data_IF_327143993120
#
_entry.id   IF_327143993120
#
_cell.length_a   1.000
_cell.length_b   1.000
_cell.length_c   1.000
_cell.angle_alpha   90.00
_cell.angle_beta   90.00
_cell.angle_gamma   90.00
#
_symmetry.space_group_name_H-M   'P 1'
#
loop_
_entity.id
_entity.type
_entity.pdbx_description
1 polymer ?
#
# COMPACT_ATOMS: atom_id res chain seq x y z
N UNK A 1 -5.29 -17.15 -6.49
CA UNK A 1 -4.46 -17.69 -5.42
C UNK A 1 -3.20 -17.94 -5.59
N UNK A 2 -3.16 -19.39 -6.02
CA UNK A 2 -1.71 -19.31 -6.34
C UNK A 2 -0.33 -18.73 -6.72
N UNK A 3 -0.58 -17.73 -7.09
CA UNK A 3 0.57 -16.72 -7.57
C UNK A 3 0.74 -15.73 -6.23
N UNK A 4 -0.12 -15.73 -5.82
CA UNK A 4 -0.44 -15.08 -4.29
C UNK A 4 0.86 -15.65 -3.17
N UNK A 5 0.06 -17.07 -3.07
CA UNK A 5 0.49 -18.38 -2.43
C UNK A 5 2.25 -18.28 -2.70
N UNK A 6 2.50 -17.71 -3.72
CA UNK A 6 3.75 -18.50 -4.20
C UNK A 6 4.97 -17.16 -4.25
N UNK A 7 4.88 -16.35 -4.40
CA UNK A 7 4.97 -14.97 -3.97
C UNK A 7 5.15 -14.73 -2.70
N UNK A 8 3.53 -14.90 -1.47
CA UNK A 8 3.92 -15.26 -0.26
C UNK A 8 5.00 -16.02 0.50
N UNK A 9 5.00 -17.44 -0.01
CA UNK A 9 5.77 -18.18 0.54
C UNK A 9 7.07 -17.79 0.43
N UNK A 10 7.82 -17.11 -0.57
CA UNK A 10 8.83 -17.02 -1.01
C UNK A 10 9.46 -15.92 -0.27
N UNK A 11 8.08 -14.94 0.27
CA UNK A 11 8.90 -14.40 1.23
C UNK A 11 8.99 -14.53 3.09
N UNK A 12 7.70 -15.54 3.04
CA UNK A 12 8.04 -15.71 4.88
C UNK A 12 8.46 -17.35 5.05
N UNK A 13 8.46 -17.60 3.93
CA UNK A 13 8.81 -19.21 4.00
C UNK A 13 7.46 -20.04 4.54
N UNK A 14 6.15 -19.92 4.56
CA UNK A 14 5.39 -20.64 4.69
C UNK A 14 4.26 -20.21 3.68
N UNK A 15 3.09 -21.12 3.52
CA UNK A 15 2.09 -20.80 2.86
C UNK A 15 1.09 -19.79 3.13
N UNK A 16 0.57 -19.39 2.28
CA UNK A 16 -0.45 -18.28 2.52
C UNK A 16 -1.85 -18.72 3.07
N UNK A 17 -1.95 -20.30 2.49
CA UNK A 17 -3.07 -21.09 3.11
C UNK A 17 -2.75 -21.50 4.47
N UNK A 18 -1.93 -21.88 4.94
CA UNK A 18 -1.52 -21.99 6.06
C UNK A 18 -1.97 -20.90 7.51
N UNK A 19 -1.84 -19.53 6.82
CA UNK A 19 -2.34 -18.59 7.63
C UNK A 19 -3.29 -18.64 8.42
N UNK A 20 -3.69 -17.97 9.38
CA UNK A 20 -5.13 -17.65 10.03
C UNK A 20 -5.84 -17.00 8.97
N UNK A 21 -6.09 -16.44 8.00
CA UNK A 21 -6.26 -15.90 7.30
C UNK A 21 -7.20 -16.59 6.46
N UNK A 22 -8.03 -15.56 5.78
CA UNK A 22 -9.31 -16.18 4.84
C UNK A 22 -9.39 -15.28 3.66
N UNK A 23 -9.05 -15.24 2.78
CA UNK A 23 -9.03 -14.07 1.45
C UNK A 23 -10.50 -14.85 0.60
N UNK A 24 -11.66 -13.54 0.66
CA UNK A 24 -12.33 -13.85 -0.01
C UNK A 24 -12.41 -12.69 -2.01
N UNK A 25 -12.31 -13.18 -2.99
CA UNK A 25 -12.51 -12.33 -3.77
C UNK A 25 -13.85 -12.36 -4.71
N UNK A 26 -14.95 -11.62 -4.44
CA UNK A 26 -16.04 -11.57 -4.21
C UNK A 26 -16.98 -11.08 -5.69
N UNK A 27 -17.90 -10.91 -6.28
CA UNK A 27 -18.32 -10.15 -7.23
C UNK A 27 -18.68 -8.88 -6.59
N UNK A 28 -19.18 -8.23 -7.18
CA UNK A 28 -19.31 -6.74 -6.87
C UNK A 28 -20.55 -6.72 -6.38
N UNK A 29 -22.05 -7.59 -6.63
CA UNK A 29 -22.80 -7.53 -5.53
C UNK A 29 -22.35 -8.51 -3.95
N UNK A 30 -21.78 -9.71 -4.38
CA UNK A 30 -21.17 -10.31 -3.43
C UNK A 30 -20.68 -9.06 -2.16
N UNK A 31 -19.77 -8.85 -2.73
CA UNK A 31 -18.56 -7.70 -2.06
C UNK A 31 -19.88 -6.33 -1.63
N UNK A 32 -20.56 -6.10 -2.08
CA UNK A 32 -21.51 -5.05 -1.05
C UNK A 32 -22.30 -5.58 0.26
N UNK A 33 -22.45 -6.08 -0.10
CA UNK A 33 -23.83 -7.57 0.81
C UNK A 33 -22.74 -8.13 1.89
N UNK A 34 -21.25 -8.31 1.38
CA UNK A 34 -20.23 -8.30 2.61
C UNK A 34 -20.17 -6.90 3.42
N UNK A 35 -19.65 -6.17 3.01
CA UNK A 35 -19.53 -4.66 3.55
C UNK A 35 -20.99 -4.27 4.06
N UNK A 36 -22.18 -4.26 3.75
CA UNK A 36 -23.28 -3.99 4.54
C UNK A 36 -23.74 -4.88 5.69
N UNK A 37 -23.14 -6.35 5.66
CA UNK A 37 -23.36 -7.34 6.58
C UNK A 37 -21.95 -7.64 7.92
N UNK A 38 -21.06 -6.94 7.53
CA UNK A 38 -20.01 -6.25 8.39
C UNK A 38 -20.34 -5.44 9.04
N UNK A 39 -20.60 -4.16 8.50
CA UNK A 39 -20.89 -3.20 9.10
C UNK A 39 -22.70 -3.31 10.02
N UNK A 40 -23.37 -3.78 9.44
CA UNK A 40 -24.34 -3.95 10.11
C UNK A 40 -24.00 -5.02 11.71
N UNK A 41 -23.27 -5.67 11.73
CA UNK A 41 -22.99 -6.53 12.65
C UNK A 41 -22.32 -5.75 14.00
N UNK A 42 -21.37 -4.65 13.11
CA UNK A 42 -20.31 -4.39 14.18
C UNK A 42 -21.08 -3.27 14.83
N UNK A 43 -21.98 -2.23 13.84
CA UNK A 43 -22.75 -1.13 14.06
C UNK A 43 -23.23 -1.51 15.49
N UNK A 44 -23.76 -2.71 15.34
CA UNK A 44 -25.14 -3.40 16.81
C UNK A 44 -24.22 -3.72 18.50
N UNK A 45 -23.05 -3.38 18.11
CA UNK A 45 -22.06 -3.25 19.89
C UNK A 45 -21.98 -1.59 19.90
N UNK A 46 -22.08 -0.86 18.76
CA UNK A 46 -21.45 0.59 19.41
C UNK A 46 -22.03 1.51 20.10
N UNK A 47 -22.34 2.24 20.94
CA UNK A 47 -22.66 3.35 20.96
C UNK A 47 -23.27 3.89 20.18
N UNK A 48 -24.83 5.04 20.18
CA UNK A 48 -25.25 5.90 19.21
C UNK A 48 -24.31 6.92 18.05
N UNK A 49 -23.53 7.52 19.49
CA UNK A 49 -22.33 8.36 19.10
C UNK A 49 -21.38 7.83 17.63
N UNK A 50 -20.95 6.37 18.09
CA UNK A 50 -20.12 5.66 17.48
C UNK A 50 -20.49 5.22 16.46
N UNK A 51 -21.75 4.76 16.16
CA UNK A 51 -22.46 4.19 15.36
C UNK A 51 -22.60 5.13 13.78
N UNK A 52 -22.85 6.72 13.89
CA UNK A 52 -23.00 7.71 13.06
C UNK A 52 -21.39 7.52 12.56
N UNK A 53 -20.15 7.21 13.13
CA UNK A 53 -18.91 8.06 12.45
C UNK A 53 -18.40 6.57 12.08
N UNK A 54 -18.42 5.56 12.61
CA UNK A 54 -18.68 4.07 11.36
C UNK A 54 -19.83 3.80 11.04
N UNK A 55 -20.69 4.67 10.37
CA UNK A 55 -21.32 4.59 9.55
C UNK A 55 -20.96 5.32 8.22
N UNK A 56 -20.04 6.02 8.31
CA UNK A 56 -19.18 7.00 7.07
C UNK A 56 -18.30 6.01 7.01
N UNK A 57 -17.44 5.15 7.47
CA UNK A 57 -16.42 4.78 7.38
C UNK A 57 -16.68 3.18 6.86
N UNK A 58 -17.87 2.65 6.69
CA UNK A 58 -18.63 2.11 6.21
C UNK A 58 -19.05 1.90 4.33
N UNK A 59 -19.67 3.65 4.63
CA UNK A 59 -20.20 4.02 3.37
C UNK A 59 -18.69 4.09 2.46
N UNK A 60 -17.45 4.10 3.07
CA UNK A 60 -16.66 4.14 2.57
C UNK A 60 -15.84 2.92 2.03
N UNK A 61 -15.58 2.05 2.88
CA UNK A 61 -15.38 0.27 1.85
C UNK A 61 -16.05 0.55 0.69
N UNK A 62 -17.45 0.86 0.56
CA UNK A 62 -17.65 0.44 -0.71
C UNK A 62 -16.92 1.23 -2.02
N UNK A 63 -16.05 1.73 -1.88
CA UNK A 63 -15.83 2.68 -2.82
C UNK A 63 -13.63 1.93 -2.60
N UNK A 64 -13.87 0.71 -1.97
CA UNK A 64 -12.23 0.48 -2.25
C UNK A 64 -12.61 -0.70 -3.11
N UNK A 65 -10.93 -0.77 -3.39
CA UNK A 65 -10.93 -2.79 -4.32
C UNK A 65 -10.76 -3.48 -3.37
N UNK A 66 -10.30 -3.17 -2.43
CA UNK A 66 -10.44 -4.76 -1.21
C UNK A 66 -10.19 -3.81 -0.14
N UNK A 67 -10.54 -4.58 1.51
CA UNK A 67 -10.00 -4.33 2.42
C UNK A 67 -9.42 -5.45 3.34
N UNK A 68 -8.73 -5.18 4.63
CA UNK A 68 -8.26 -5.90 5.21
C UNK A 68 -8.86 -5.68 6.34
N UNK A 69 -9.72 -6.62 7.18
CA UNK A 69 -10.30 -6.80 8.60
C UNK A 69 -10.18 -7.61 9.87
N UNK A 70 -10.07 -7.77 10.74
CA UNK A 70 -10.41 -8.82 11.85
C UNK A 70 -11.91 -8.56 12.47
N UNK A 71 -12.90 -9.69 11.93
CA UNK A 71 -14.16 -9.14 12.67
C UNK A 71 -14.21 -11.20 12.70
N UNK A 72 -15.26 -11.18 13.66
CA UNK A 72 -15.39 -12.47 14.50
C UNK A 72 -14.14 -13.21 14.35
N UNK A 73 -13.03 -12.81 15.27
CA UNK A 73 -12.16 -13.40 15.64
C UNK A 73 -11.32 -14.67 14.12
N UNK A 74 -11.34 -13.73 13.29
CA UNK A 74 -10.70 -14.52 11.94
C UNK A 74 -10.45 -13.00 11.40
N UNK A 75 -9.18 -12.96 10.76
CA UNK A 75 -8.17 -12.42 9.59
C UNK A 75 -8.91 -12.46 8.84
N UNK A 76 -9.53 -11.43 8.30
CA UNK A 76 -10.42 -11.57 6.47
C UNK A 76 -9.43 -10.49 5.63
N UNK A 77 -9.27 -10.60 4.43
CA UNK A 77 -8.90 -10.01 2.89
C UNK A 77 -10.07 -10.06 1.97
N UNK A 78 -11.01 -9.31 2.19
CA UNK A 78 -11.98 -8.76 1.04
C UNK A 78 -11.37 -7.90 0.14
N UNK A 79 -11.96 -8.67 -1.51
CA UNK A 79 -11.74 -7.96 -2.82
C UNK A 79 -12.33 -8.08 -3.67
N UNK A 80 -12.53 -6.91 -4.43
CA UNK A 80 -13.85 -7.20 -5.73
C UNK A 80 -13.14 -7.55 -7.09
N UNK A 81 -13.38 -8.97 -7.05
CA UNK A 81 -13.25 -9.70 -7.99
C UNK A 81 -13.64 -9.09 -9.80
N UNK A 82 -14.58 -8.54 -9.77
CA UNK A 82 -15.24 -7.75 -11.23
C UNK A 82 -14.14 -7.11 -12.05
N UNK A 83 -13.03 -6.17 -11.03
CA UNK A 83 -11.60 -5.83 -11.48
C UNK A 83 -11.03 -6.78 -12.26
N UNK A 84 -9.99 -6.27 -12.99
CA UNK A 84 -8.83 -7.34 -14.31
C UNK A 84 -8.15 -7.53 -13.31
N UNK A 85 -7.48 -9.07 -13.78
CA UNK A 85 -7.02 -10.05 -12.57
C UNK A 85 -5.32 -9.00 -11.71
N UNK A 86 -4.59 -8.15 -12.37
CA UNK A 86 -3.76 -7.54 -11.69
C UNK A 86 -3.97 -6.02 -11.03
N UNK A 87 -5.31 -5.72 -11.07
CA UNK A 87 -5.81 -5.05 -10.18
C UNK A 87 -6.40 -5.76 -8.90
N UNK A 88 -6.91 -6.94 -9.21
CA UNK A 88 -7.36 -7.72 -8.07
C UNK A 88 -5.53 -8.21 -7.40
N UNK A 89 -5.10 -8.48 -8.21
CA UNK A 89 -3.70 -8.77 -7.43
C UNK A 89 -2.72 -7.69 -6.24
N UNK A 90 -2.75 -6.69 -7.41
CA UNK A 90 -2.24 -5.23 -6.47
C UNK A 90 -2.89 -4.47 -5.72
N UNK A 91 -4.50 -5.09 -5.11
CA UNK A 91 -4.85 -5.01 -4.26
C UNK A 91 -4.61 -5.64 -2.71
N UNK A 92 -4.78 -7.21 -3.23
CA UNK A 92 -4.58 -8.48 -2.29
C UNK A 92 -3.47 -8.30 -1.82
N UNK A 93 -1.65 -7.27 -2.39
CA UNK A 93 -1.02 -7.34 -2.33
C UNK A 93 -0.80 -6.25 -0.90
N UNK A 94 -1.39 -5.07 -1.46
CA UNK A 94 -1.30 -4.00 -0.31
C UNK A 94 -2.50 -4.67 0.69
N UNK A 95 -3.48 -5.46 0.38
CA UNK A 95 -4.15 -5.92 2.04
C UNK A 95 -3.59 -6.91 2.86
N UNK A 96 -2.56 -7.82 2.36
CA UNK A 96 -1.54 -8.79 2.75
C UNK A 96 -0.37 -7.60 3.54
N UNK A 97 -0.13 -6.30 3.30
CA UNK A 97 0.87 -5.56 3.65
C UNK A 97 -0.11 -5.29 5.06
N UNK A 98 -1.34 -5.12 5.70
CA UNK A 98 -2.22 -4.70 6.25
C UNK A 98 -1.87 -5.83 7.50
N UNK A 99 -2.46 -7.16 7.03
CA UNK A 99 -2.20 -8.14 7.50
C UNK A 99 -1.04 -8.81 8.84
N UNK A 100 0.22 -8.45 7.37
CA UNK A 100 1.22 -8.77 8.38
C UNK A 100 1.57 -7.82 9.26
N UNK A 101 1.28 -6.03 9.23
CA UNK A 101 1.54 -5.63 10.10
C UNK A 101 0.40 -5.50 11.45
N UNK A 102 -1.01 -6.41 11.32
CA UNK A 102 -1.81 -6.66 12.22
C UNK A 102 -0.80 -8.03 13.22
N UNK A 103 -0.78 -8.99 12.12
CA UNK A 103 -0.02 -10.14 13.21
C UNK A 103 1.44 -9.65 13.83
N UNK A 104 2.22 -8.84 13.52
CA UNK A 104 3.59 -8.73 13.77
C UNK A 104 3.58 -7.44 15.09
N UNK A 105 2.12 -7.04 15.14
CA UNK A 105 2.07 -5.69 16.55
C UNK A 105 0.79 -6.53 17.29
N UNK A 106 0.69 -7.81 17.21
CA UNK A 106 -0.61 -8.27 18.04
C UNK A 106 -1.73 -8.35 18.09
N UNK A 107 -1.84 -7.59 17.01
CA UNK A 107 -3.41 -6.62 17.14
C UNK A 107 -3.51 -5.76 17.83
N UNK A 108 -2.95 -4.75 18.08
CA UNK A 108 -2.81 -3.50 18.91
C UNK A 108 -4.13 -2.64 17.77
N UNK A 109 -5.21 -2.71 17.73
CA UNK A 109 -5.99 -1.88 16.75
C UNK A 109 -6.04 -0.58 18.25
N UNK A 110 -5.13 0.68 17.65
CA UNK A 110 -5.47 2.27 18.08
C UNK A 110 -6.94 2.56 18.36
N UNK A 111 -7.09 3.25 19.73
CA UNK A 111 -8.25 3.34 19.73
C UNK A 111 -8.22 4.81 19.22
N UNK A 112 -9.80 5.54 17.88
CA UNK A 112 -9.22 6.35 17.50
C UNK A 112 -8.42 6.90 16.40
N UNK A 113 -7.97 6.01 15.43
CA UNK A 113 -6.33 6.64 14.64
C UNK A 113 -6.53 7.38 13.69
N UNK A 114 -5.48 8.34 14.16
CA UNK A 114 -5.16 10.15 13.68
C UNK A 114 -5.05 9.87 12.10
N UNK A 115 -5.03 10.67 11.19
CA UNK A 115 -4.97 10.52 9.91
C UNK A 115 -3.29 10.66 9.82
N UNK A 116 -2.92 10.68 10.52
CA UNK A 116 -1.46 10.19 10.85
C UNK A 116 -0.80 8.66 10.97
N UNK A 117 -1.46 8.10 12.17
CA UNK A 117 -1.52 6.65 12.54
C UNK A 117 -1.70 5.98 10.84
N UNK A 118 -2.88 6.32 10.65
CA UNK A 118 -3.43 5.58 9.38
C UNK A 118 -2.87 5.68 8.09
N UNK A 119 -1.54 6.76 7.99
CA UNK A 119 -1.00 6.78 6.98
C UNK A 119 0.17 6.18 6.91
N UNK A 120 0.85 6.41 8.53
CA UNK A 120 1.78 5.46 8.77
C UNK A 120 1.37 3.76 8.06
N UNK A 121 0.11 3.06 8.31
CA UNK A 121 -0.16 1.83 8.27
C UNK A 121 -0.70 1.83 6.71
N UNK A 122 -1.31 2.50 5.86
CA UNK A 122 -0.88 3.04 4.57
C UNK A 122 0.37 2.63 3.78
N UNK A 123 1.65 3.46 4.13
CA UNK A 123 3.04 3.02 3.99
C UNK A 123 3.42 1.88 4.19
N UNK A 124 3.27 1.30 5.32
CA UNK A 124 3.38 0.19 5.99
C UNK A 124 3.10 -1.30 4.55
N UNK A 125 1.58 -0.43 4.43
CA UNK A 125 1.20 -1.90 3.17
C UNK A 125 1.80 -1.69 1.88
N UNK A 126 2.20 -0.28 1.60
CA UNK A 126 2.20 0.59 0.13
C UNK A 126 3.93 -0.09 0.05
N UNK A 127 4.77 -0.10 0.75
CA UNK A 127 6.18 -0.64 0.92
C UNK A 127 5.94 -2.37 0.93
N UNK A 128 4.95 -2.98 1.49
CA UNK A 128 4.83 -4.76 1.71
C UNK A 128 4.65 -4.79 -0.40
N UNK A 129 3.45 -4.10 -0.43
CA UNK A 129 2.95 -4.45 -1.73
C UNK A 129 4.43 -3.81 -2.93
N UNK A 130 5.47 -3.16 -2.75
CA UNK A 130 6.97 -2.88 -3.61
C UNK A 130 7.24 -4.32 -3.48
N UNK A 131 7.25 -5.03 -2.42
CA UNK A 131 8.45 -6.03 -2.05
C UNK A 131 7.77 -7.42 -2.37
N UNK A 132 5.95 -7.61 -2.18
CA UNK A 132 5.35 -8.57 -3.11
C UNK A 132 5.69 -8.17 -4.45
N UNK A 133 5.53 -7.45 -5.09
CA UNK A 133 5.74 -7.05 -7.00
C UNK A 133 7.24 -7.40 -7.40
N UNK A 134 8.48 -6.75 -6.77
CA UNK A 134 9.77 -7.28 -6.83
C UNK A 134 10.04 -8.57 -6.56
N UNK A 135 9.39 -9.54 -5.74
CA UNK A 135 9.19 -10.73 -5.79
C UNK A 135 8.89 -11.45 -6.34
N UNK A 136 7.61 -10.85 -7.06
CA UNK A 136 6.94 -11.62 -8.01
C UNK A 136 7.66 -11.79 -9.31
N UNK A 137 8.36 -10.13 -9.81
CA UNK A 137 8.95 -10.09 -11.01
C UNK A 137 10.07 -11.46 -11.10
N UNK A 138 11.17 -11.54 -9.94
CA UNK A 138 12.45 -12.16 -9.44
C UNK A 138 11.43 -13.49 -9.96
N UNK A 139 10.50 -14.12 -9.30
CA UNK A 139 9.86 -15.46 -9.75
C UNK A 139 9.46 -15.72 -11.26
N UNK A 140 9.21 -14.65 -11.76
CA UNK A 140 8.33 -14.93 -13.12
C UNK A 140 9.45 -14.24 -13.88
N UNK A 141 10.64 -13.61 -14.07
CA UNK A 141 11.65 -13.73 -14.75
C UNK A 141 11.09 -12.22 -15.50
N UNK A 142 10.07 -11.34 -15.21
CA UNK A 142 9.51 -10.83 -16.23
C UNK A 142 9.41 -9.43 -15.30
N UNK A 143 10.04 -8.40 -15.96
CA UNK A 143 9.40 -6.63 -15.44
C UNK A 143 7.93 -6.39 -15.76
N UNK A 144 7.19 -5.96 -14.43
CA UNK A 144 6.01 -5.56 -14.77
C UNK A 144 5.74 -4.20 -14.14
N UNK A 145 7.21 -3.55 -13.50
CA UNK A 145 6.80 -2.24 -13.38
C UNK A 145 7.47 -1.05 -14.05
N UNK A 146 7.69 -1.06 -15.50
CA UNK A 146 8.59 -0.39 -16.17
C UNK A 146 7.44 0.23 -17.05
N UNK A 147 7.70 1.67 -17.43
CA UNK A 147 7.12 2.76 -18.49
C UNK A 147 7.78 3.26 -18.97
N UNK A 148 7.10 3.55 -20.25
CA UNK A 148 7.87 4.70 -21.65
C UNK A 148 8.04 6.07 -21.09
N UNK A 149 9.24 6.34 -21.40
CA UNK A 149 9.98 7.76 -21.68
C UNK A 149 8.99 8.47 -22.47
N UNK A 150 7.40 8.99 -22.31
CA UNK A 150 6.74 9.68 -23.10
C UNK A 150 5.87 10.61 -22.43
N UNK A 151 6.00 12.31 -22.97
CA UNK A 151 5.16 13.12 -22.59
C UNK A 151 4.29 12.79 -21.86
N UNK A 152 3.29 12.37 -22.60
CA UNK A 152 2.23 11.46 -21.38
C UNK A 152 2.27 10.86 -20.03
N UNK A 153 3.90 10.49 -19.73
CA UNK A 153 3.93 9.99 -18.44
C UNK A 153 4.37 10.95 -17.74
N UNK A 154 5.51 12.15 -18.33
CA UNK A 154 5.30 13.17 -17.45
C UNK A 154 4.70 14.00 -17.09
N UNK A 155 3.71 13.83 -17.79
CA UNK A 155 1.99 15.00 -17.50
C UNK A 155 1.65 14.13 -16.39
N UNK A 156 1.10 13.08 -16.59
CA UNK A 156 0.36 12.31 -15.73
C UNK A 156 1.19 12.22 -14.25
N UNK A 157 2.39 11.89 -14.24
CA UNK A 157 3.49 11.62 -12.83
C UNK A 157 3.41 13.89 -12.34
N UNK A 158 3.50 14.52 -12.74
CA UNK A 158 3.33 15.61 -12.48
C UNK A 158 1.90 15.90 -11.38
N UNK A 159 0.93 15.66 -12.54
CA UNK A 159 -0.53 16.19 -11.91
C UNK A 159 -0.79 14.78 -10.94
N UNK A 160 0.05 13.29 -10.78
CA UNK A 160 -0.78 12.83 -9.98
C UNK A 160 -0.06 12.89 -8.54
N UNK A 161 0.92 13.42 -8.55
CA UNK A 161 1.93 14.07 -7.37
C UNK A 161 1.49 14.86 -6.90
N UNK A 162 1.14 16.01 -7.77
CA UNK A 162 0.17 17.22 -7.57
C UNK A 162 -1.18 17.37 -6.22
N UNK A 163 -1.43 15.89 -7.16
CA UNK A 163 -3.07 15.35 -6.59
C UNK A 163 -2.67 14.66 -5.13
N UNK A 164 -2.13 13.94 -4.97
CA UNK A 164 -1.59 13.10 -3.65
C UNK A 164 -0.80 14.36 -2.36
N UNK A 165 -0.06 15.66 -3.11
CA UNK A 165 0.16 16.46 -1.54
C UNK A 165 -1.52 17.47 -1.86
N UNK A 166 -2.26 17.63 -2.22
CA UNK A 166 -3.26 18.15 -2.20
C UNK A 166 -4.52 17.32 -1.29
N UNK A 167 -4.22 16.22 -1.03
CA UNK A 167 -4.99 15.36 -0.53
C UNK A 167 -4.49 15.32 0.64
N UNK A 168 -3.02 15.05 0.97
CA UNK A 168 -2.48 14.30 1.93
C UNK A 168 -2.94 15.21 3.45
N UNK A 169 -3.71 16.57 3.38
CA UNK A 169 -4.38 16.74 4.99
C UNK A 169 -5.80 15.82 5.43
N UNK A 170 -6.01 14.89 4.11
CA UNK A 170 -7.57 14.43 4.17
C UNK A 170 -7.84 13.24 3.94
N UNK A 171 -6.41 12.60 3.16
CA UNK A 171 -6.01 10.76 2.73
C UNK A 171 -5.31 9.98 3.00
N UNK A 172 -5.51 9.18 3.92
CA UNK A 172 -4.46 8.56 4.78
C UNK A 172 -3.41 7.57 3.31
N UNK A 173 -4.17 7.40 2.19
CA UNK A 173 -4.03 6.88 1.17
C UNK A 173 -2.86 7.67 0.51
N UNK A 174 -2.88 9.15 0.83
CA UNK A 174 -2.16 9.87 -0.59
C UNK A 174 -0.97 10.26 0.89
N UNK A 175 -1.36 10.38 2.14
CA UNK A 175 -0.34 10.94 2.37
C UNK A 175 0.68 10.00 3.06
N UNK A 176 0.35 8.32 2.83
CA UNK A 176 0.78 7.52 2.91
C UNK A 176 2.23 6.76 1.86
N UNK A 177 1.58 7.22 0.86
CA UNK A 177 2.15 7.30 -0.51
C UNK A 177 3.67 8.65 -0.27
N UNK A 178 3.31 9.38 0.31
CA UNK A 178 4.54 10.72 0.27
C UNK A 178 4.94 10.18 1.55
N UNK A 179 4.52 9.85 2.45
CA UNK A 179 5.45 9.22 3.68
C UNK A 179 6.52 8.10 3.07
N UNK A 180 6.09 7.62 2.09
CA UNK A 180 7.54 5.96 2.14
C UNK A 180 8.39 6.99 0.97
N UNK A 181 8.21 7.82 0.26
CA UNK A 181 9.13 8.67 -0.17
C UNK A 181 9.76 9.41 0.93
N UNK A 182 9.50 10.17 1.59
CA UNK A 182 9.86 10.97 2.26
C UNK A 182 10.89 10.60 3.64
N UNK A 183 10.34 9.10 4.40
CA UNK A 183 11.03 8.37 5.01
C UNK A 183 12.18 7.90 4.29
N UNK A 184 12.09 7.34 3.08
CA UNK A 184 13.42 7.02 1.81
C UNK A 184 14.29 7.90 2.03
N UNK A 185 13.87 9.31 1.56
CA UNK A 185 14.85 10.38 1.26
C UNK A 185 15.36 10.89 2.63
N UNK A 186 14.39 11.34 3.74
CA UNK A 186 15.09 12.04 4.89
C UNK A 186 15.34 11.53 5.68
N UNK A 187 14.61 10.38 6.13
CA UNK A 187 15.04 9.47 7.69
C UNK A 187 16.52 9.12 7.78
N UNK A 188 16.92 9.43 8.54
CA UNK A 188 18.79 8.75 8.44
C UNK A 188 18.81 7.44 8.95
N UNK A 189 17.61 6.90 9.00
CA UNK A 189 17.86 5.06 9.96
C UNK A 189 17.89 4.02 8.15
N UNK A 190 16.93 4.83 7.63
CA UNK A 190 16.77 4.02 5.87
C UNK A 190 18.43 4.86 5.05
N UNK A 191 19.66 5.26 5.67
CA UNK A 191 20.70 5.76 4.56
C UNK A 191 21.11 4.89 3.21
N UNK A 192 21.15 3.32 4.20
CA UNK A 192 21.48 2.28 3.03
C UNK A 192 20.92 2.03 1.96
N UNK A 193 19.17 1.98 2.35
CA UNK A 193 17.90 1.98 1.56
C UNK A 193 17.84 2.97 0.46
N UNK A 194 18.03 4.27 0.93
CA UNK A 194 18.32 5.31 -0.32
C UNK A 194 19.37 5.22 -0.84
N UNK A 195 20.51 4.72 -0.81
CA UNK A 195 21.71 5.10 -1.61
C UNK A 195 21.38 3.79 -2.60
N UNK A 196 20.96 2.62 -2.32
CA UNK A 196 20.34 1.78 -2.89
C UNK A 196 19.46 2.26 -4.01
N UNK A 197 18.29 2.68 -4.04
CA UNK A 197 17.45 3.42 -4.21
C UNK A 197 18.27 4.53 -5.39
N UNK A 198 18.62 5.43 -4.79
CA UNK A 198 19.62 6.92 -5.75
C UNK A 198 20.55 5.93 -6.87
N UNK A 199 20.63 4.94 -6.48
CA UNK A 199 21.89 4.21 -7.76
C UNK A 199 21.10 3.31 -8.32
N UNK A 200 20.00 2.73 -8.10
CA UNK A 200 19.12 1.49 -9.08
C UNK A 200 18.08 1.88 -9.34
N UNK A 201 17.35 2.90 -8.68
CA UNK A 201 16.10 3.78 -9.29
C UNK A 201 15.01 3.08 -9.09
N UNK A 202 15.27 1.97 -8.09
CA UNK A 202 13.74 1.65 -7.83
C UNK A 202 14.31 0.57 -6.25
N UNK A 203 13.39 0.45 -5.12
CA UNK A 203 14.09 -0.27 -4.20
C UNK A 203 13.62 -2.12 -4.59
N UNK A 204 14.63 -2.36 -4.46
CA UNK A 204 15.21 -4.17 -4.41
C UNK A 204 14.57 -5.00 -3.68
N UNK A 205 14.08 -5.92 -3.24
CA UNK A 205 13.98 -6.66 -2.47
C UNK A 205 14.26 -6.41 -1.19
N UNK A 206 15.52 -6.66 -1.02
CA UNK A 206 16.43 -6.31 0.68
C UNK A 206 15.42 -5.32 0.71
N UNK A 207 15.96 -3.67 0.23
CA UNK A 207 15.98 -2.70 0.65
C UNK A 207 14.09 -1.91 1.08
N UNK A 208 13.34 -3.15 0.50
CA UNK A 208 11.62 -2.95 0.17
C UNK A 208 11.41 -3.79 1.73
N UNK A 209 12.13 -4.93 2.05
CA UNK A 209 12.31 -5.42 3.39
C UNK A 209 12.26 -4.83 4.60
N UNK A 210 13.60 -4.24 4.49
CA UNK A 210 14.19 -3.27 5.33
C UNK A 210 13.10 -2.46 5.94
N UNK A 211 13.06 -1.57 4.85
CA UNK A 211 11.47 -0.17 5.26
C UNK A 211 10.51 -0.73 5.63
N UNK A 212 9.88 -2.11 5.17
CA UNK A 212 8.59 -2.38 5.60
C UNK A 212 8.73 -2.54 7.56
N UNK A 213 10.51 -3.41 7.86
CA UNK A 213 10.70 -3.97 9.37
C UNK A 213 10.77 -2.17 9.77
N UNK A 214 11.53 -1.48 9.30
CA UNK A 214 11.61 -0.12 10.29
C UNK A 214 10.83 0.57 10.00
N UNK A 215 9.25 0.67 9.66
CA UNK A 215 8.47 1.20 9.17
C UNK A 215 7.15 0.81 10.87
N UNK A 216 7.44 -0.69 10.90
CA UNK A 216 6.57 -1.22 12.09
C UNK A 216 7.38 -1.19 12.97
N UNK A 217 8.32 -1.04 13.16
CA UNK A 217 9.01 -0.56 15.09
C UNK A 217 8.45 0.62 15.31
N UNK A 218 8.44 2.22 14.39
CA UNK A 218 7.87 3.38 14.78
C UNK A 218 6.18 3.19 14.92
N UNK A 219 5.35 2.51 14.12
CA UNK A 219 3.73 2.00 14.79
C UNK A 219 3.58 1.66 15.82
N UNK A 220 4.63 1.16 16.98
CA UNK A 220 4.76 0.30 18.45
C UNK A 220 4.85 1.65 19.13
N UNK A 221 5.63 2.72 18.93
CA UNK A 221 6.16 3.60 19.78
C UNK A 221 5.42 5.39 19.74
N UNK A 222 5.02 5.47 18.61
CA UNK A 222 4.57 6.74 18.54
C UNK A 222 4.20 7.49 17.11
N UNK A 223 3.38 6.75 16.06
CA UNK A 223 3.05 6.88 14.93
C UNK A 223 2.96 8.01 14.06
N UNK A 224 1.74 8.97 15.21
CA UNK A 224 1.38 9.99 14.65
C UNK A 224 2.77 11.30 14.43
N UNK A 225 3.61 11.07 15.47
CA UNK A 225 4.72 12.16 15.97
C UNK A 225 5.67 11.76 14.94
N UNK A 226 6.04 10.81 14.77
CA UNK A 226 7.21 10.86 13.36
C UNK A 226 6.43 10.84 12.23
N UNK A 227 5.34 10.80 11.98
CA UNK A 227 4.45 11.17 10.38
C UNK A 227 4.77 12.65 10.32
N UNK A 228 4.31 13.36 11.54
CA UNK A 228 3.97 14.87 11.16
C UNK A 228 5.55 15.37 11.11
N UNK A 229 6.60 14.83 11.53
CA UNK A 229 7.72 15.30 11.46
C UNK A 229 8.27 15.59 10.26
N UNK A 230 8.45 14.16 9.48
CA UNK A 230 8.43 13.33 8.09
C UNK A 230 8.11 14.27 7.15
N UNK A 231 6.84 14.41 7.51
CA UNK A 231 5.65 15.90 6.36
C UNK A 231 6.03 16.54 6.25
N UNK A 232 6.92 17.25 7.21
CA UNK A 232 6.79 18.59 7.45
C UNK A 232 8.12 18.97 5.85
N UNK A 233 9.06 17.89 5.64
CA UNK A 233 9.97 17.84 4.95
C UNK A 233 9.65 18.01 3.22
N UNK A 234 7.85 18.13 3.23
CA UNK A 234 7.16 17.80 1.82
C UNK A 234 7.42 18.41 0.89
N UNK A 235 7.52 19.71 1.16
CA UNK A 235 7.62 21.02 0.13
C UNK A 235 8.87 21.02 -0.37
N UNK A 236 10.04 20.84 0.46
CA UNK A 236 11.36 20.44 0.26
C UNK A 236 11.75 19.62 -0.32
N UNK A 237 11.59 18.35 -0.48
CA UNK A 237 11.33 17.53 -1.48
C UNK A 237 10.09 16.83 -2.61
N UNK A 238 9.59 17.47 -2.76
CA UNK A 238 8.03 16.89 -3.34
C UNK A 238 8.64 17.47 -5.17
N UNK A 239 9.62 18.56 -5.29
CA UNK A 239 10.67 18.37 -6.90
C UNK A 239 11.25 17.45 -6.94
N UNK A 240 12.07 16.82 -5.46
CA UNK A 240 13.20 16.09 -5.79
C UNK A 240 12.40 14.71 -6.33
N UNK A 241 11.29 14.12 -5.53
CA UNK A 241 10.38 13.35 -5.57
C UNK A 241 10.10 12.83 -6.92
N UNK A 242 9.29 14.02 -8.17
CA UNK A 242 9.28 14.47 -9.09
C UNK A 242 10.30 13.79 -10.31
N UNK A 243 11.66 14.66 -9.66
CA UNK A 243 12.70 14.09 -10.75
C UNK A 243 12.99 12.71 -10.78
N UNK A 244 12.40 11.80 -9.42
CA UNK A 244 13.01 10.59 -9.42
C UNK A 244 12.06 9.62 -9.86
N UNK A 245 11.00 10.38 -9.93
CA UNK A 245 10.29 9.12 -10.28
C UNK A 245 10.09 9.51 -11.98
N UNK A 246 10.23 10.91 -12.54
CA UNK A 246 10.46 10.71 -13.80
C UNK A 246 11.97 9.86 -14.61
N UNK A 247 12.98 10.11 -13.61
CA UNK A 247 14.20 9.41 -14.27
C UNK A 247 13.82 7.93 -14.11
N UNK A 248 12.56 7.68 -14.06
CA UNK A 248 12.84 5.91 -13.66
C UNK A 248 11.87 5.51 -15.45
N UNK A 249 11.30 6.34 -16.46
CA UNK A 249 10.75 6.22 -17.46
C UNK A 249 11.81 5.40 -18.29
N UNK A 250 11.64 4.72 -18.87
CA UNK A 250 12.41 3.95 -19.79
C UNK A 250 12.51 4.41 -21.66
N UNK A 251 13.65 4.93 -21.94
CA UNK A 251 13.43 5.23 -23.24
C UNK A 251 13.30 4.16 -24.50
N UNK A 252 12.03 4.19 -25.65
CA UNK A 252 12.49 3.04 -26.18
C UNK A 252 11.61 2.14 -25.79
N UNK A 253 11.37 1.76 -24.96
CA UNK A 253 10.17 0.63 -23.72
C UNK A 253 9.46 0.26 -24.94
N UNK A 254 9.62 -0.98 -25.08
CA UNK A 254 8.96 -1.64 -26.28
C UNK A 254 7.09 -2.08 -25.40
N UNK A 255 5.97 -1.87 -26.51
CA UNK A 255 4.68 -1.61 -25.93
C UNK A 255 4.39 -2.76 -25.41
N UNK A 256 4.84 -4.04 -25.48
CA UNK A 256 4.88 -5.52 -25.03
C UNK A 256 5.61 -5.73 -23.67
N UNK A 257 6.33 -4.71 -23.24
CA UNK A 257 7.05 -4.71 -21.84
C UNK A 257 6.57 -3.58 -20.86
N UNK A 258 5.60 -3.12 -21.72
CA UNK A 258 4.99 -1.78 -20.73
C UNK A 258 4.16 -3.05 -19.39
N UNK A 259 4.45 -2.30 -18.23
CA UNK A 259 3.79 -2.64 -17.18
C UNK A 259 2.01 -2.23 -17.12
N UNK A 260 1.74 -3.48 -16.40
CA UNK A 260 -0.02 -2.90 -16.08
C UNK A 260 -0.63 -1.34 -16.27
N UNK A 261 -1.48 -0.72 -16.40
CA UNK A 261 -1.78 0.62 -15.68
C UNK A 261 -2.09 0.35 -14.41
N UNK A 262 -2.30 -0.87 -13.95
CA UNK A 262 -3.50 -0.98 -12.48
C UNK A 262 -1.83 -1.16 -11.65
N UNK A 263 -0.72 -0.98 -12.16
CA UNK A 263 0.76 -0.87 -10.96
C UNK A 263 1.02 -0.04 -11.60
N UNK A 264 0.60 1.27 -11.98
CA UNK A 264 1.69 2.92 -12.14
C UNK A 264 1.57 3.11 -10.83
N UNK A 265 0.87 2.79 -9.74
CA UNK A 265 1.19 3.10 -8.07
C UNK A 265 2.75 2.78 -7.91
N UNK A 266 2.51 1.60 -7.95
CA UNK A 266 3.64 0.42 -7.36
C UNK A 266 4.78 1.04 -8.36
N UNK A 267 4.89 1.23 -9.56
CA UNK A 267 5.75 1.45 -10.54
C UNK A 267 6.80 2.97 -10.49
N UNK A 268 5.63 3.65 -10.64
CA UNK A 268 5.80 5.40 -10.49
C UNK A 268 5.49 6.05 -9.28
N UNK A 269 4.75 5.59 -8.71
CA UNK A 269 4.49 6.46 -7.56
C UNK A 269 4.98 6.07 -6.00
N UNK A 270 5.34 4.60 -5.55
CA UNK A 270 6.14 4.02 -5.02
C UNK A 270 7.80 4.15 -4.86
N UNK A 271 8.88 4.36 -4.26
CA UNK A 271 10.14 4.60 -4.44
C UNK A 271 10.20 2.87 -5.08
#
# INVERSE_FOLDING_TARGET
>A
MEIADATYYTLHGQSLLDENLSVHILTEEEYRDWVEIECTDSLSHLSIALQLEYRKDCNRLSDFTGYFTHWRDRNLIVIRGQNPAIHVLSALAHELGHFRNFVDTAGRTANQESIETLALYESQAFVYQILFFRTLENLSGRDLLLYPNLDGYHKFISNQIDIFAGDADTSEHAKGRLLVWLALLTDENLRQERSQFLNERYLNISSASAIFDYLKTIGVHNPGSYVTEIMQGLNTQIVAIRDLVDARLISGLPYWNEGSPYLRDIGLFLP
#
